data_IF_254817129920
#
_entry.id   IF_254817129920
#
_cell.length_a   1.000
_cell.length_b   1.000
_cell.length_c   1.000
_cell.angle_alpha   90.00
_cell.angle_beta   90.00
_cell.angle_gamma   90.00
#
_symmetry.space_group_name_H-M   'P 1'
#
loop_
_entity.id
_entity.type
_entity.pdbx_description
1 polymer ?
#
# COMPACT_ATOMS: atom_id res chain seq x y z
N UNK A 1 -23.25 9.21 30.09
CA UNK A 1 -22.27 7.90 29.35
C UNK A 1 -21.43 8.61 28.93
N UNK A 2 -19.67 7.59 29.23
CA UNK A 2 -18.86 8.56 28.63
C UNK A 2 -18.30 7.74 27.48
N UNK A 3 -18.52 8.86 26.04
CA UNK A 3 -18.01 8.06 24.94
C UNK A 3 -17.26 7.66 25.28
N UNK A 4 -17.03 6.09 24.53
CA UNK A 4 -15.71 5.96 24.54
C UNK A 4 -15.29 5.37 22.98
N UNK A 5 -14.28 5.97 22.06
CA UNK A 5 -14.28 6.17 20.76
C UNK A 5 -12.54 6.19 20.46
N UNK A 6 -12.45 5.70 19.18
CA UNK A 6 -11.17 5.97 18.75
C UNK A 6 -11.03 7.18 18.44
N UNK A 7 -11.80 8.08 17.59
CA UNK A 7 -12.25 8.87 17.57
C UNK A 7 -11.78 10.41 18.92
N UNK A 8 -11.30 9.89 20.00
CA UNK A 8 -11.51 10.82 20.86
C UNK A 8 -9.72 10.38 21.22
N UNK A 9 -9.19 9.89 20.60
CA UNK A 9 -7.62 9.57 21.01
C UNK A 9 -6.77 10.57 19.74
N UNK A 10 -5.76 11.34 20.59
CA UNK A 10 -4.73 12.15 19.66
C UNK A 10 -4.72 11.14 17.89
N UNK A 11 -4.49 11.67 16.83
CA UNK A 11 -4.19 11.06 15.74
C UNK A 11 -2.42 10.51 15.86
N UNK A 12 -1.94 11.31 16.49
CA UNK A 12 -0.20 11.22 16.90
C UNK A 12 -0.03 9.93 17.81
N UNK A 13 -1.17 9.63 19.09
CA UNK A 13 -0.93 8.67 19.42
C UNK A 13 -1.48 7.02 19.54
N UNK A 14 -2.40 7.02 18.00
CA UNK A 14 -3.13 6.38 17.25
C UNK A 14 -2.03 5.52 16.46
N UNK A 15 -1.02 6.96 15.43
CA UNK A 15 -0.28 6.79 14.76
C UNK A 15 1.44 5.84 15.23
N UNK A 16 1.35 5.82 16.44
CA UNK A 16 2.77 5.84 17.28
C UNK A 16 2.45 4.23 17.51
N UNK A 17 0.74 4.04 18.24
CA UNK A 17 0.53 2.40 18.17
C UNK A 17 0.74 1.74 16.83
N UNK A 18 0.08 2.60 15.65
CA UNK A 18 -0.29 1.44 14.49
C UNK A 18 1.17 1.88 13.91
N UNK A 19 2.04 2.11 14.30
CA UNK A 19 3.58 2.48 13.91
C UNK A 19 4.33 1.00 14.39
N UNK A 20 4.18 0.56 15.55
CA UNK A 20 4.58 -1.10 16.16
C UNK A 20 4.04 -2.43 15.77
N UNK A 21 3.25 -2.04 14.44
CA UNK A 21 2.28 -3.44 13.89
C UNK A 21 3.17 -3.95 12.91
N UNK A 22 2.90 -4.72 12.62
CA UNK A 22 3.84 -4.98 11.07
C UNK A 22 2.39 -4.87 9.65
N UNK A 23 3.06 -4.76 8.89
CA UNK A 23 1.89 -3.74 7.56
C UNK A 23 1.15 -4.85 7.18
N UNK A 24 0.63 -6.04 7.38
CA UNK A 24 -0.32 -6.88 7.67
C UNK A 24 -1.59 -6.37 8.57
N UNK A 25 -1.07 -6.60 9.90
CA UNK A 25 -1.66 -5.47 10.47
C UNK A 25 -2.08 -4.57 10.64
N UNK A 26 -1.56 -3.49 10.00
CA UNK A 26 -1.64 -2.32 9.50
C UNK A 26 -3.08 -2.27 8.45
N UNK A 27 -2.68 -3.02 7.72
CA UNK A 27 -4.10 -3.03 6.67
C UNK A 27 -4.60 -3.71 6.81
N UNK A 28 -5.11 -4.34 7.76
CA UNK A 28 -6.22 -5.21 8.41
C UNK A 28 -7.05 -4.75 9.12
N UNK A 29 -6.33 -3.07 9.97
CA UNK A 29 -7.48 -2.63 10.85
C UNK A 29 -7.62 -1.01 10.36
N UNK A 30 -6.55 -1.11 8.87
CA UNK A 30 -7.14 -0.03 8.06
C UNK A 30 -8.34 0.03 7.63
N UNK A 31 -9.12 -0.97 7.37
CA UNK A 31 -10.36 -1.51 6.66
C UNK A 31 -11.77 -1.46 7.82
N UNK A 32 -10.95 -1.53 9.48
CA UNK A 32 -12.30 -1.08 10.27
C UNK A 32 -12.96 0.38 10.16
N UNK A 33 -12.50 1.38 10.28
CA UNK A 33 -12.88 2.63 10.56
C UNK A 33 -12.06 4.07 9.96
N UNK A 34 -12.86 4.73 9.60
CA UNK A 34 -12.26 6.25 8.61
C UNK A 34 -10.77 6.81 9.92
N UNK A 35 -10.79 6.76 10.95
CA UNK A 35 -9.51 6.80 11.67
C UNK A 35 -8.38 6.22 12.03
N UNK A 36 -8.47 4.94 11.56
CA UNK A 36 -7.67 4.25 11.40
C UNK A 36 -7.40 4.21 10.05
N UNK A 37 -8.13 4.18 8.88
CA UNK A 37 -7.79 4.45 7.78
C UNK A 37 -7.26 5.57 7.60
N UNK A 38 -7.19 6.35 8.44
CA UNK A 38 -6.39 7.12 7.44
C UNK A 38 -4.88 7.74 8.58
N UNK A 39 -5.18 7.17 9.50
CA UNK A 39 -3.30 6.64 10.16
C UNK A 39 -2.91 5.62 9.65
N UNK A 40 -3.37 4.76 9.20
CA UNK A 40 -2.56 3.87 8.43
C UNK A 40 -1.97 4.78 6.73
N UNK A 41 -3.00 5.23 6.52
CA UNK A 41 -2.45 5.95 5.12
C UNK A 41 -1.21 7.27 5.47
N UNK A 42 -1.49 7.94 6.59
CA UNK A 42 -0.23 8.45 6.93
C UNK A 42 1.17 7.89 7.21
N UNK A 43 1.14 6.65 7.86
CA UNK A 43 1.94 6.03 8.15
C UNK A 43 2.57 5.10 6.77
N UNK A 44 1.80 4.61 6.44
CA UNK A 44 2.44 4.16 4.85
C UNK A 44 2.85 5.40 3.83
N UNK A 45 2.46 6.50 3.72
CA UNK A 45 3.29 7.88 3.16
C UNK A 45 4.76 8.16 3.34
N UNK A 46 5.05 7.15 4.50
CA UNK A 46 6.23 7.28 4.73
C UNK A 46 7.46 5.90 4.96
N UNK A 47 6.70 5.03 4.57
CA UNK A 47 7.27 3.70 4.25
C UNK A 47 8.28 3.39 3.36
N UNK A 48 9.20 3.44 3.24
CA UNK A 48 10.11 2.51 2.02
C UNK A 48 10.14 1.31 1.50
N UNK A 49 9.90 0.61 2.48
CA UNK A 49 9.48 -0.86 1.88
C UNK A 49 8.37 -1.29 1.98
N UNK A 50 7.54 -2.45 1.49
CA UNK A 50 6.08 -2.46 1.78
C UNK A 50 5.22 -4.12 1.05
N UNK A 51 5.05 -4.82 1.94
CA UNK A 51 4.19 -5.96 1.62
C UNK A 51 2.98 -5.74 1.45
N UNK A 52 2.26 -6.53 0.45
CA UNK A 52 0.68 -6.80 0.81
C UNK A 52 0.50 -8.26 0.20
N UNK A 53 1.19 -8.87 0.47
CA UNK A 53 1.14 -10.32 -0.04
C UNK A 53 -0.14 -11.35 1.12
N UNK A 54 -0.38 -10.97 2.58
CA UNK A 54 -1.54 -11.15 3.48
C UNK A 54 -2.88 -11.35 2.38
N UNK A 55 -2.73 -10.33 1.98
CA UNK A 55 -4.32 -9.63 2.21
C UNK A 55 -5.00 -9.63 0.50
N UNK A 56 -4.35 -10.06 -0.31
CA UNK A 56 -4.93 -10.27 -1.75
C UNK A 56 -5.62 -9.04 -2.42
N UNK A 57 -5.27 -7.81 -1.73
CA UNK A 57 -5.93 -6.20 -2.23
C UNK A 57 -6.79 -6.18 -3.86
N UNK A 58 -8.57 -5.75 -3.76
CA UNK A 58 -8.93 -5.06 -4.84
C UNK A 58 -8.11 -3.97 -4.95
N UNK A 59 -8.64 -3.68 -6.50
CA UNK A 59 -7.98 -1.97 -6.46
C UNK A 59 -9.12 -1.08 -5.67
N UNK A 60 -10.04 -1.22 -4.93
CA UNK A 60 -10.80 -0.46 -4.33
C UNK A 60 -9.52 -0.27 -2.95
N UNK A 61 -9.11 -1.50 -2.42
CA UNK A 61 -8.28 -1.75 -1.24
C UNK A 61 -6.84 -1.28 -1.41
N UNK A 62 -6.33 -1.27 -2.68
CA UNK A 62 -5.09 -0.52 -2.64
C UNK A 62 -5.25 0.93 -2.97
N UNK A 63 -6.21 1.77 -3.44
CA UNK A 63 -6.10 3.19 -3.06
C UNK A 63 -5.76 3.91 -1.67
N UNK A 64 -6.36 3.15 -0.46
CA UNK A 64 -6.06 3.48 1.34
C UNK A 64 -4.79 2.85 1.27
N UNK A 65 -4.59 1.08 1.04
CA UNK A 65 -2.89 0.59 1.64
C UNK A 65 -1.72 1.31 0.63
N UNK A 66 -1.57 1.66 -0.86
CA UNK A 66 -0.82 2.59 -1.46
C UNK A 66 -0.84 3.99 -1.58
N UNK A 67 -1.07 5.15 -0.49
CA UNK A 67 -1.34 6.09 -0.44
C UNK A 67 0.10 6.85 -1.51
N UNK A 68 0.00 7.85 -2.05
CA UNK A 68 0.77 8.64 -2.79
C UNK A 68 2.30 8.59 -2.00
N UNK A 69 3.24 7.94 -1.81
CA UNK A 69 4.77 8.05 -1.15
C UNK A 69 5.96 8.33 -1.99
N UNK A 70 6.42 9.02 -2.26
CA UNK A 70 7.59 9.49 -3.14
C UNK A 70 8.91 8.60 -2.20
N UNK A 71 8.91 7.73 -1.44
CA UNK A 71 9.76 7.60 -0.61
C UNK A 71 9.99 5.91 -0.92
N UNK A 72 9.00 5.20 -1.39
CA UNK A 72 8.63 3.86 -1.58
C UNK A 72 9.61 3.32 -2.29
N UNK A 73 10.63 2.37 -2.00
CA UNK A 73 11.46 2.07 -2.80
C UNK A 73 11.75 0.31 -3.25
N UNK A 74 10.72 -0.26 -2.72
CA UNK A 74 10.30 -1.82 -2.64
C UNK A 74 8.84 -2.10 -2.25
N UNK A 75 8.57 -2.77 -3.13
CA UNK A 75 6.81 -3.21 -3.30
C UNK A 75 6.69 -4.41 -3.45
N UNK A 76 6.22 -5.31 -2.75
CA UNK A 76 5.85 -6.73 -2.85
C UNK A 76 3.82 -7.01 -2.96
N UNK A 77 3.19 -7.18 -4.06
CA UNK A 77 1.64 -7.00 -4.07
C UNK A 77 1.47 -8.67 -4.78
N UNK A 78 0.19 -9.32 -3.63
CA UNK A 78 -0.51 -10.24 -4.64
C UNK A 78 -1.39 -9.42 -5.46
N UNK A 79 -1.14 -10.28 -6.72
CA UNK A 79 -1.93 -9.53 -7.88
C UNK A 79 -3.02 -10.22 -8.02
N UNK A 80 -3.79 -11.41 -7.67
CA UNK A 80 -4.72 -12.43 -7.97
C UNK A 80 -5.91 -11.47 -8.06
N UNK A 81 -6.43 -10.19 -8.08
CA UNK A 81 -7.11 -9.57 -7.73
C UNK A 81 -6.96 -7.93 -8.44
N UNK A 82 -6.15 -7.76 -8.62
CA UNK A 82 -5.37 -7.55 -9.94
C UNK A 82 -5.25 -7.13 -11.47
N UNK A 83 -5.33 -5.63 -11.56
CA UNK A 83 -5.33 -5.56 -13.23
C UNK A 83 -5.21 -4.66 -13.82
N UNK A 84 -4.96 -4.05 -14.91
CA UNK A 84 -4.86 -3.02 -15.51
C UNK A 84 -4.96 -1.67 -15.04
N UNK A 85 -6.52 -1.60 -14.58
CA UNK A 85 -7.00 -0.64 -13.56
C UNK A 85 -5.90 0.10 -12.52
N UNK A 86 -5.04 -1.08 -11.63
CA UNK A 86 -4.31 -0.72 -10.49
C UNK A 86 -3.30 -0.13 -11.12
N UNK A 87 -2.48 -0.07 -12.72
CA UNK A 87 -1.34 0.24 -12.58
C UNK A 87 -0.19 1.33 -11.53
N UNK A 88 -1.05 2.35 -12.12
CA UNK A 88 -1.13 3.92 -11.23
C UNK A 88 -0.70 4.11 -10.10
N UNK A 89 -1.46 2.64 -9.18
CA UNK A 89 -1.15 2.76 -7.56
C UNK A 89 0.22 1.79 -7.51
N UNK A 90 0.74 0.78 -8.37
CA UNK A 90 2.04 0.16 -8.41
C UNK A 90 3.10 0.59 -8.83
N UNK A 91 3.24 1.40 -9.93
CA UNK A 91 4.20 2.33 -10.50
C UNK A 91 4.63 3.37 -10.13
N UNK A 92 6.22 3.85 -9.93
CA UNK A 92 6.19 4.92 -9.20
C UNK A 92 7.78 4.99 -9.02
N UNK A 93 8.05 6.41 -9.53
CA UNK A 93 9.81 7.17 -9.61
C UNK A 93 10.38 6.34 -9.22
N UNK A 94 10.03 6.16 -7.75
CA UNK A 94 11.17 5.92 -6.44
C UNK A 94 11.21 4.42 -6.39
N UNK A 95 10.36 3.40 -7.03
CA UNK A 95 10.81 2.41 -7.25
C UNK A 95 12.20 1.52 -7.54
N UNK A 96 12.79 0.89 -6.71
CA UNK A 96 13.88 -0.03 -6.89
C UNK A 96 13.60 -1.71 -7.25
N UNK A 97 12.86 -1.85 -6.46
CA UNK A 97 12.58 -3.65 -6.48
C UNK A 97 10.43 -3.56 -6.62
N UNK A 98 10.00 -4.41 -7.45
CA UNK A 98 8.54 -4.78 -7.72
C UNK A 98 8.54 -5.91 -8.01
N UNK A 99 7.65 -6.64 -6.77
CA UNK A 99 7.54 -7.83 -7.33
C UNK A 99 6.02 -7.93 -7.09
N UNK A 100 5.37 -9.10 -8.27
CA UNK A 100 4.08 -8.91 -8.35
C UNK A 100 3.38 -10.90 -8.31
N UNK A 101 3.18 -11.05 -6.92
CA UNK A 101 2.42 -12.36 -7.04
C UNK A 101 1.38 -12.62 -7.87
N UNK A 102 1.13 -13.90 -8.50
CA UNK A 102 -0.12 -14.25 -9.19
C UNK A 102 -0.36 -13.07 -9.72
N UNK A 103 0.22 -12.52 -10.60
CA UNK A 103 -0.27 -12.00 -11.55
C UNK A 103 -0.82 -12.57 -13.03
N UNK A 104 -1.86 -12.73 -13.02
CA UNK A 104 -3.11 -13.23 -14.31
C UNK A 104 -3.79 -12.45 -15.05
N UNK A 105 -3.88 -10.75 -14.44
CA UNK A 105 -4.41 -9.81 -15.05
C UNK A 105 -4.40 -8.62 -15.60
N UNK A 106 -2.84 -8.44 -15.90
CA UNK A 106 -1.98 -7.59 -16.38
C UNK A 106 -1.81 -8.00 -17.64
N UNK A 107 -2.25 -6.83 -18.79
CA UNK A 107 -1.86 -6.84 -19.89
C UNK A 107 0.00 -6.44 -20.35
N UNK A 108 0.65 -5.78 -21.82
CA UNK A 108 1.94 -5.03 -21.89
C UNK A 108 1.77 -4.06 -21.09
N UNK A 109 0.48 -3.71 -20.95
CA UNK A 109 0.82 -2.26 -20.86
C UNK A 109 1.42 -2.24 -18.82
N UNK A 110 1.01 -2.84 -18.58
CA UNK A 110 2.06 -2.72 -16.84
C UNK A 110 3.49 -2.91 -17.45
N UNK A 111 3.86 -3.91 -18.46
CA UNK A 111 5.38 -3.60 -18.82
C UNK A 111 5.90 -2.37 -19.25
N UNK A 112 5.06 -1.61 -20.03
CA UNK A 112 5.11 -0.07 -20.73
C UNK A 112 5.08 0.67 -19.48
N UNK A 113 4.51 0.53 -18.22
CA UNK A 113 4.18 1.30 -17.75
C UNK A 113 5.05 1.54 -16.62
N UNK A 114 5.97 0.60 -16.59
CA UNK A 114 7.18 0.34 -15.42
C UNK A 114 8.47 0.73 -16.38
N UNK A 115 8.61 0.16 -17.56
CA UNK A 115 9.64 1.56 -18.45
C UNK A 115 9.73 2.36 -18.57
N UNK A 116 8.74 2.80 -18.40
CA UNK A 116 7.93 4.66 -18.45
C UNK A 116 8.49 5.12 -17.05
N UNK A 117 8.03 4.68 -16.46
CA UNK A 117 7.57 5.33 -15.11
C UNK A 117 8.78 4.94 -14.11
N UNK A 118 9.09 3.77 -13.74
CA UNK A 118 10.33 3.45 -12.92
C UNK A 118 11.71 3.33 -13.46
N UNK A 119 11.95 4.55 -13.28
CA UNK A 119 13.44 4.64 -14.31
C UNK A 119 14.56 3.77 -13.18
N UNK A 120 14.61 4.01 -12.09
CA UNK A 120 15.55 2.98 -11.28
C UNK A 120 15.74 2.23 -10.59
N UNK A 121 14.42 1.50 -10.78
CA UNK A 121 14.15 -0.44 -11.10
C UNK A 121 15.17 -1.35 -11.52
N UNK A 122 15.35 -1.78 -10.27
CA UNK A 122 16.56 -2.79 -10.24
C UNK A 122 15.95 -4.04 -10.25
N UNK A 123 14.94 -4.55 -10.24
CA UNK A 123 14.59 -5.85 -9.54
C UNK A 123 13.23 -5.45 -10.05
N UNK A 124 12.60 -6.76 -10.90
CA UNK A 124 11.00 -7.11 -11.07
C UNK A 124 11.00 -8.29 -10.75
N UNK A 125 9.82 -9.22 -10.45
CA UNK A 125 9.35 -10.47 -10.52
C UNK A 125 7.98 -10.51 -10.70
#
# INVERSE_FOLDING_TARGET
MAERGLELLPSALLASIMSELDISSICSIATTCKTLNSCASQILSFLTNFHLLDVAPSVDLLRPLLPPNPYLRSLKVDCKRLNDLSINYLVRPSLHELCLHNCDGFTGDLLSAIGNQCKDLRFVS
#
